data_IF_940282061074
#
_entry.id   IF_940282061074
#
_cell.length_a   1.000
_cell.length_b   1.000
_cell.length_c   1.000
_cell.angle_alpha   90.00
_cell.angle_beta   90.00
_cell.angle_gamma   90.00
#
_symmetry.space_group_name_H-M   'P 1'
#
loop_
_entity.id
_entity.type
_entity.pdbx_description
1 polymer ?
#
# COMPACT_ATOMS: atom_id res chain seq x y z
N UNK A 1 -28.11 5.39 -1.52
CA UNK A 1 -27.56 4.59 -2.61
C UNK A 1 -26.45 3.97 -2.66
N UNK A 2 -25.90 2.44 -1.61
CA UNK A 2 -25.32 1.86 -1.38
C UNK A 2 -23.97 2.01 -3.10
N UNK A 3 -23.43 2.25 -3.23
CA UNK A 3 -22.05 2.10 -5.19
C UNK A 3 -21.88 0.55 -4.86
N UNK A 4 -22.82 -0.19 -5.82
CA UNK A 4 -22.13 -1.26 -6.38
C UNK A 4 -20.36 -1.51 -6.43
N UNK A 5 -20.12 -2.31 -6.09
CA UNK A 5 -18.58 -2.30 -6.61
C UNK A 5 -18.44 -2.67 -8.37
N UNK A 6 -18.56 -1.60 -9.07
CA UNK A 6 -18.77 -2.04 -10.40
C UNK A 6 -16.98 -2.86 -10.54
N UNK A 7 -17.31 -4.30 -10.76
CA UNK A 7 -15.98 -5.08 -10.83
C UNK A 7 -16.23 -4.96 -12.08
N UNK A 8 -16.91 -4.91 -13.14
CA UNK A 8 -16.97 -4.88 -14.60
C UNK A 8 -16.54 -3.96 -15.09
N UNK A 9 -15.75 -2.52 -14.41
CA UNK A 9 -15.61 -1.35 -14.95
C UNK A 9 -14.06 -1.29 -14.41
N UNK A 10 -14.19 -1.75 -13.21
CA UNK A 10 -13.01 -2.07 -12.54
C UNK A 10 -11.82 -3.09 -13.86
N UNK A 11 -12.37 -4.27 -14.44
CA UNK A 11 -11.61 -5.04 -15.26
C UNK A 11 -11.43 -4.10 -16.43
N UNK A 12 -12.29 -3.29 -17.15
CA UNK A 12 -12.45 -3.15 -17.97
C UNK A 12 -11.40 -1.69 -18.08
N UNK A 13 -11.35 -0.88 -16.95
CA UNK A 13 -10.44 -0.25 -16.67
C UNK A 13 -8.82 -0.53 -17.25
N UNK A 14 -8.54 -1.57 -16.29
CA UNK A 14 -7.38 -2.53 -15.97
C UNK A 14 -6.80 -3.13 -17.59
N UNK A 15 -8.41 -3.36 -18.44
CA UNK A 15 -8.24 -3.64 -19.95
C UNK A 15 -7.20 -2.76 -20.79
N UNK A 16 -7.67 -1.13 -20.29
CA UNK A 16 -7.09 0.28 -21.44
C UNK A 16 -5.40 0.05 -21.43
N UNK A 17 -4.66 -0.45 -19.74
CA UNK A 17 -3.62 -0.84 -20.27
C UNK A 17 -2.72 -1.74 -20.54
N UNK A 18 -3.66 -2.84 -21.05
CA UNK A 18 -2.74 -3.88 -21.46
C UNK A 18 -1.65 -3.49 -22.59
N UNK A 19 -0.49 -3.64 -22.92
CA UNK A 19 0.56 -3.17 -23.74
C UNK A 19 1.16 -1.78 -23.39
N UNK A 20 1.11 -1.37 -22.39
CA UNK A 20 1.84 -0.04 -21.46
C UNK A 20 3.04 -0.65 -21.17
N UNK A 21 3.96 0.24 -21.92
CA UNK A 21 5.52 -0.19 -21.16
C UNK A 21 5.93 0.65 -20.33
N UNK A 22 6.59 0.89 -19.48
CA UNK A 22 7.44 1.39 -18.12
C UNK A 22 8.76 2.28 -19.36
N UNK A 23 9.09 3.34 -19.20
CA UNK A 23 10.45 3.85 -19.33
C UNK A 23 11.47 3.31 -18.94
N UNK A 24 13.07 3.69 -19.65
CA UNK A 24 14.05 3.37 -19.26
C UNK A 24 14.43 3.79 -17.19
N UNK A 25 14.49 3.26 -16.70
CA UNK A 25 15.33 3.32 -15.33
C UNK A 25 13.80 2.90 -14.55
N UNK A 26 12.44 2.44 -15.10
CA UNK A 26 11.59 2.16 -14.31
C UNK A 26 10.65 3.41 -13.97
N UNK A 27 10.41 4.25 -14.85
CA UNK A 27 9.73 5.62 -14.23
C UNK A 27 8.43 5.01 -15.12
N UNK A 28 7.30 5.10 -14.54
CA UNK A 28 5.68 4.60 -14.79
C UNK A 28 4.45 5.86 -14.43
N UNK A 29 3.93 5.78 -15.43
CA UNK A 29 2.83 6.58 -15.16
C UNK A 29 2.03 5.90 -13.69
N UNK A 30 1.93 5.08 -13.81
CA UNK A 30 0.51 4.29 -12.17
C UNK A 30 1.54 4.93 -11.26
N UNK A 31 2.98 4.92 -10.84
CA UNK A 31 3.91 5.44 -9.60
C UNK A 31 3.79 6.89 -9.32
N UNK A 32 4.03 7.64 -10.55
CA UNK A 32 4.20 9.44 -10.59
C UNK A 32 2.39 10.04 -10.19
N UNK A 33 1.38 8.81 -10.48
CA UNK A 33 0.03 9.27 -10.59
C UNK A 33 -0.73 8.67 -8.97
N UNK A 34 0.34 8.08 -7.68
CA UNK A 34 0.22 7.39 -6.64
C UNK A 34 1.10 8.28 -5.64
N UNK A 35 1.74 8.95 -6.40
CA UNK A 35 3.53 9.97 -5.46
C UNK A 35 4.49 8.93 -5.17
N UNK A 36 4.63 7.41 -6.17
CA UNK A 36 5.19 6.34 -5.43
C UNK A 36 6.34 6.18 -6.73
N UNK A 37 7.62 6.42 -6.50
CA UNK A 37 8.84 6.68 -7.22
C UNK A 37 9.24 5.49 -7.20
N UNK A 38 9.27 4.24 -7.06
CA UNK A 38 9.77 2.72 -6.96
C UNK A 38 9.78 2.18 -8.60
N UNK A 39 10.40 0.93 -8.75
CA UNK A 39 10.96 0.20 -9.45
C UNK A 39 9.91 -1.04 -9.57
N UNK A 40 9.07 -1.10 -8.25
CA UNK A 40 8.32 -2.46 -8.45
C UNK A 40 6.93 -1.42 -7.87
N UNK A 41 5.90 -1.50 -9.08
CA UNK A 41 5.30 -0.70 -9.48
C UNK A 41 3.31 -1.33 -9.64
N UNK A 42 3.96 -2.75 -9.43
CA UNK A 42 2.39 -3.40 -9.11
C UNK A 42 0.73 -3.23 -8.44
N UNK A 43 1.52 -2.32 -7.37
CA UNK A 43 0.32 -2.08 -6.50
C UNK A 43 -0.13 -1.01 -7.08
N UNK A 44 1.08 -0.09 -7.62
CA UNK A 44 0.61 1.45 -7.80
C UNK A 44 -0.23 1.12 -9.10
N UNK A 45 -0.10 0.43 -10.02
CA UNK A 45 -0.87 0.21 -10.96
C UNK A 45 -2.70 -0.14 -10.64
N UNK A 46 -2.90 -1.24 -9.48
CA UNK A 46 -3.78 -1.67 -8.90
C UNK A 46 -4.04 -0.44 -8.43
N UNK A 47 -3.56 0.43 -7.94
CA UNK A 47 -4.37 1.79 -6.88
C UNK A 47 -5.13 2.73 -7.76
N UNK A 48 -4.23 2.95 -9.19
CA UNK A 48 -4.61 3.94 -10.20
C UNK A 48 -6.13 3.54 -10.98
N UNK A 49 -6.34 2.14 -11.31
CA UNK A 49 -7.22 1.34 -11.53
C UNK A 49 -8.40 1.34 -10.86
N UNK A 50 -7.95 1.41 -9.72
CA UNK A 50 -9.24 1.19 -8.57
C UNK A 50 -10.10 2.39 -8.42
N UNK A 51 -9.23 3.78 -8.45
CA UNK A 51 -9.18 4.77 -7.98
C UNK A 51 -9.77 5.36 -9.59
N UNK A 52 -9.38 4.91 -10.54
CA UNK A 52 -10.66 5.52 -11.69
C UNK A 52 -11.93 4.76 -11.83
N UNK A 53 -12.21 3.50 -11.21
CA UNK A 53 -13.26 2.63 -10.91
C UNK A 53 -14.23 2.88 -9.90
N UNK A 54 -13.47 3.83 -8.93
CA UNK A 54 -14.70 4.35 -7.99
C UNK A 54 -14.90 3.03 -7.08
N UNK A 55 -13.89 1.95 -7.14
CA UNK A 55 -13.85 0.30 -6.41
C UNK A 55 -12.78 0.87 -5.10
N UNK A 56 -13.75 0.30 -4.45
CA UNK A 56 -13.22 0.82 -2.70
C UNK A 56 -12.13 -0.73 -2.23
N UNK A 57 -10.96 -0.68 -2.27
CA UNK A 57 -9.66 -1.59 -2.00
C UNK A 57 -8.73 -0.88 -1.20
N UNK A 58 -8.29 -1.32 -0.56
CA UNK A 58 -6.79 -1.20 0.25
C UNK A 58 -6.08 -0.56 -0.81
N UNK A 59 -4.92 0.50 0.08
CA UNK A 59 -4.11 0.88 -1.03
C UNK A 59 -2.73 -0.27 -1.12
N UNK A 60 -2.79 -0.93 -2.09
CA UNK A 60 -1.50 -1.78 -2.92
C UNK A 60 -0.14 -0.70 -3.27
N UNK A 61 -0.07 0.25 -3.41
CA UNK A 61 0.94 1.18 -3.80
C UNK A 61 2.14 0.51 -3.27
N UNK A 62 1.93 0.20 -1.31
CA UNK A 62 2.79 -1.16 -0.78
C UNK A 62 2.12 -2.10 -0.61
N UNK A 63 2.19 -2.79 -1.21
CA UNK A 63 1.50 -4.50 -1.09
C UNK A 63 1.15 -5.14 0.00
N UNK A 64 2.71 -5.01 1.07
CA UNK A 64 2.28 -5.79 2.25
C UNK A 64 0.79 -4.98 2.90
N UNK A 65 0.89 -3.69 3.06
CA UNK A 65 0.11 -2.69 3.81
C UNK A 65 -1.20 -3.09 3.09
N UNK A 66 -1.29 -3.20 1.53
CA UNK A 66 -2.57 -3.64 1.00
C UNK A 66 -3.10 -4.73 1.83
N UNK A 67 -2.30 -5.75 1.57
CA UNK A 67 -2.80 -7.21 2.18
C UNK A 67 -2.94 -6.96 3.61
N UNK A 68 -2.16 -6.49 4.48
CA UNK A 68 -2.54 -6.72 5.90
C UNK A 68 -3.80 -5.77 6.53
N UNK A 69 -4.19 -4.77 5.91
CA UNK A 69 -5.46 -3.86 5.57
C UNK A 69 -6.60 -5.13 4.83
N UNK A 70 -6.48 -5.63 4.07
CA UNK A 70 -7.23 -6.36 3.64
C UNK A 70 -7.79 -7.59 4.39
N UNK A 71 -6.99 -8.68 5.15
CA UNK A 71 -6.66 -9.06 6.59
C UNK A 71 -8.05 -8.72 7.47
N UNK A 72 -7.44 -7.19 8.02
CA UNK A 72 -8.22 -7.13 9.11
C UNK A 72 -9.72 -6.39 8.51
N UNK A 73 -10.12 -5.94 7.24
CA UNK A 73 -10.95 -6.34 6.34
C UNK A 73 -11.86 -6.93 6.51
N UNK A 74 -11.45 -8.75 6.76
CA UNK A 74 -11.87 -9.82 6.35
C UNK A 74 -12.17 -9.72 4.47
N UNK A 75 -11.67 -9.01 4.24
CA UNK A 75 -11.86 -9.54 2.64
C UNK A 75 -10.61 -10.09 1.69
N UNK A 76 -10.24 -10.82 2.40
CA UNK A 76 -9.73 -12.09 1.55
C UNK A 76 -10.28 -13.40 1.64
N UNK A 77 -9.74 -14.11 0.47
CA UNK A 77 -10.59 -15.80 -0.01
C UNK A 77 -9.35 -16.45 -0.56
N UNK A 78 -9.16 -17.75 -0.50
CA UNK A 78 -8.25 -18.54 -1.20
C UNK A 78 -8.61 -18.72 -2.42
N UNK A 79 -10.00 -18.68 -2.96
CA UNK A 79 -10.65 -19.13 -4.01
C UNK A 79 -10.91 -17.57 -4.91
N UNK A 80 -10.08 -17.49 -5.70
CA UNK A 80 -10.38 -16.10 -6.91
C UNK A 80 -11.50 -15.83 -7.50
N UNK A 81 -11.71 -14.64 -7.59
CA UNK A 81 -12.84 -13.95 -8.48
C UNK A 81 -12.62 -13.34 -9.24
N UNK A 82 -13.13 -13.02 -10.28
CA UNK A 82 -13.01 -11.73 -11.03
C UNK A 82 -13.17 -10.47 -10.57
N UNK A 83 -12.21 -9.63 -10.32
CA UNK A 83 -12.06 -7.79 -9.56
C UNK A 83 -11.44 -8.35 -8.16
N UNK A 84 -10.51 -9.85 -7.60
CA UNK A 84 -9.86 -9.83 -6.99
C UNK A 84 -8.81 -9.02 -7.43
N UNK A 85 -7.87 -8.97 -6.37
CA UNK A 85 -6.48 -9.13 -6.14
C UNK A 85 -5.30 -10.57 -6.11
N UNK A 86 -4.98 -10.73 -6.44
CA UNK A 86 -4.41 -11.95 -6.52
C UNK A 86 -2.47 -11.35 -5.85
N UNK A 87 -2.45 -12.06 -4.69
CA UNK A 87 -1.18 -11.54 -4.00
C UNK A 87 -0.13 -12.74 -4.42
N UNK A 88 0.69 -12.25 -4.82
CA UNK A 88 1.88 -13.83 -5.74
C UNK A 88 3.31 -13.19 -4.51
N UNK A 89 3.59 -14.51 -3.98
CA UNK A 89 4.78 -14.72 -3.08
C UNK A 89 6.01 -15.31 -4.38
N UNK A 90 6.90 -14.89 -5.11
CA UNK A 90 7.86 -16.00 -5.31
C UNK A 90 9.22 -16.47 -5.43
N UNK A 91 9.00 -15.82 -4.01
CA UNK A 91 10.40 -16.09 -2.91
C UNK A 91 9.90 -17.65 -2.39
N UNK A 92 11.16 -18.42 -2.29
CA UNK A 92 10.58 -20.07 -2.12
C UNK A 92 10.32 -19.70 -0.65
N UNK A 93 10.01 -19.02 0.14
CA UNK A 93 9.34 -19.60 1.68
C UNK A 93 7.60 -19.23 1.81
N UNK A 94 6.70 -20.69 1.69
CA UNK A 94 5.93 -20.69 1.92
C UNK A 94 4.60 -19.90 2.76
N UNK A 95 5.45 -19.26 3.91
CA UNK A 95 5.00 -18.91 5.12
C UNK A 95 4.32 -17.39 4.64
N UNK A 96 3.04 -17.81 5.56
CA UNK A 96 2.11 -16.32 4.94
C UNK A 96 2.04 -15.43 6.49
N UNK A 97 2.80 -14.46 6.16
CA UNK A 97 2.76 -13.58 6.71
C UNK A 97 2.93 -12.02 6.16
N UNK A 98 2.45 -11.13 6.59
CA UNK A 98 2.68 -9.89 5.82
C UNK A 98 3.64 -8.78 6.06
N UNK A 99 4.16 -9.27 7.36
CA UNK A 99 5.93 -9.03 7.79
C UNK A 99 7.07 -9.83 6.83
N UNK A 100 6.31 -11.01 6.21
CA UNK A 100 7.77 -11.70 5.63
C UNK A 100 7.80 -11.26 3.86
N UNK A 101 6.93 -10.56 3.57
CA UNK A 101 6.76 -10.02 2.02
C UNK A 101 7.72 -8.64 1.80
N UNK A 102 8.82 -9.23 1.31
CA UNK A 102 9.84 -8.06 1.57
C UNK A 102 9.36 -7.18 -0.23
N UNK A 103 8.63 -7.40 -1.36
CA UNK A 103 8.40 -7.04 -2.48
C UNK A 103 6.62 -8.41 -2.77
N UNK A 104 5.82 -8.47 -2.44
CA UNK A 104 5.05 -9.31 -3.19
C UNK A 104 4.07 -8.51 -4.14
N UNK A 105 4.08 -9.46 -5.47
CA UNK A 105 3.61 -8.97 -6.75
C UNK A 105 1.94 -8.95 -6.48
N UNK A 106 1.30 -8.23 -7.22
CA UNK A 106 -0.29 -8.53 -7.57
C UNK A 106 -0.61 -8.35 -8.80
N UNK A 107 -1.83 -8.79 -8.84
CA UNK A 107 -2.34 -8.64 -10.46
C UNK A 107 -4.03 -8.49 -10.21
N UNK A 108 -4.79 -7.89 -10.92
CA UNK A 108 -6.20 -7.75 -11.10
C UNK A 108 -6.70 -9.35 -11.74
N UNK A 109 -7.41 -10.03 -10.92
CA UNK A 109 -8.40 -11.23 -11.35
C UNK A 109 -9.25 -10.83 -12.61
N UNK A 110 -9.41 -11.50 -13.93
CA UNK A 110 -10.08 -11.26 -14.71
C UNK A 110 -10.74 -12.74 -15.29
N UNK A 111 -10.41 -13.24 -15.01
CA UNK A 111 -11.27 -14.93 -15.48
C UNK A 111 -10.90 -15.81 -14.72
N UNK A 112 -12.09 -16.61 -14.10
CA UNK A 112 -11.56 -18.14 -13.30
C UNK A 112 -12.84 -19.18 -14.58
N UNK A 113 -12.80 -19.13 -15.67
CA UNK A 113 -13.51 -20.31 -16.11
C UNK A 113 -12.60 -21.36 -16.20
N UNK A 114 -11.06 -21.46 -15.81
CA UNK A 114 -10.38 -22.91 -15.88
C UNK A 114 -10.24 -23.13 -14.72
N UNK A 115 -10.63 -22.88 -13.53
CA UNK A 115 -10.52 -22.34 -12.45
C UNK A 115 -10.23 -23.98 -11.84
N UNK A 116 -11.91 -24.48 -12.24
CA UNK A 116 -12.13 -25.82 -11.68
C UNK A 116 -11.64 -26.70 -12.59
N UNK A 117 -11.15 -27.33 -13.82
CA UNK A 117 -10.54 -27.87 -14.77
C UNK A 117 -8.88 -28.24 -14.28
N UNK A 118 -8.43 -27.10 -14.60
CA UNK A 118 -6.99 -27.08 -14.35
C UNK A 118 -6.35 -26.46 -13.64
N UNK A 119 -6.50 -25.55 -12.50
CA UNK A 119 -6.31 -24.38 -11.34
C UNK A 119 -5.86 -23.03 -11.68
N UNK A 120 -6.26 -23.06 -13.27
CA UNK A 120 -5.97 -22.02 -13.77
C UNK A 120 -7.03 -20.81 -13.90
N UNK A 121 -6.40 -19.13 -13.48
CA UNK A 121 -7.06 -17.93 -13.55
C UNK A 121 -5.98 -17.31 -14.39
N UNK A 122 -6.74 -16.11 -15.03
CA UNK A 122 -6.45 -14.85 -15.79
C UNK A 122 -6.21 -13.80 -14.70
N UNK A 123 -4.99 -12.80 -15.08
CA UNK A 123 -4.81 -11.84 -14.43
C UNK A 123 -4.40 -10.60 -15.09
N UNK A 124 -4.25 -9.30 -14.78
CA UNK A 124 -4.04 -8.28 -15.77
C UNK A 124 -2.77 -7.84 -14.73
N UNK A 125 -1.37 -7.44 -14.81
CA UNK A 125 -0.64 -7.32 -13.99
C UNK A 125 0.58 -6.75 -14.45
N UNK A 126 0.32 -4.83 -13.70
CA UNK A 126 1.47 -4.10 -13.45
C UNK A 126 3.00 -4.76 -13.48
N UNK A 127 4.13 -3.65 -13.90
CA UNK A 127 5.66 -4.04 -13.05
C UNK A 127 5.70 -5.87 -13.94
N UNK A 128 5.66 -6.10 -14.95
CA UNK A 128 5.57 -7.54 -15.51
C UNK A 128 6.42 -7.73 -17.03
N UNK A 129 6.27 -8.57 -17.49
CA UNK A 129 6.59 -8.92 -18.50
C UNK A 129 5.58 -9.84 -19.33
N UNK A 130 6.00 -9.92 -20.50
CA UNK A 130 4.66 -10.39 -21.41
C UNK A 130 5.60 -12.05 -21.88
N UNK A 131 4.47 -13.00 -22.44
CA UNK A 131 4.87 -14.45 -22.49
C UNK A 131 5.70 -14.40 -24.31
N UNK A 132 5.56 -13.28 -24.74
CA UNK A 132 6.24 -13.22 -26.29
C UNK A 132 7.73 -12.30 -26.28
N UNK A 133 8.46 -12.78 -27.26
CA UNK A 133 9.48 -12.27 -27.62
C UNK A 133 9.68 -10.41 -27.51
N UNK A 134 8.68 -9.83 -28.08
CA UNK A 134 8.02 -8.61 -28.27
C UNK A 134 7.52 -8.01 -26.62
N UNK A 135 7.17 -8.70 -25.87
CA UNK A 135 6.79 -8.11 -24.40
C UNK A 135 7.46 -8.50 -23.33
N UNK A 136 8.66 -8.51 -23.77
CA UNK A 136 10.20 -8.66 -22.41
C UNK A 136 10.14 -7.28 -21.50
N UNK A 137 9.68 -6.02 -22.53
CA UNK A 137 9.73 -4.97 -21.38
C UNK A 137 8.75 -5.08 -20.40
N UNK A 138 9.18 -4.60 -19.61
CA UNK A 138 8.72 -3.81 -18.19
C UNK A 138 7.36 -3.05 -18.33
N UNK A 139 5.85 -4.16 -18.15
CA UNK A 139 4.82 -3.04 -18.52
C UNK A 139 3.05 -3.89 -18.16
N UNK A 140 2.47 -3.68 -18.71
CA UNK A 140 0.90 -4.06 -18.24
C UNK A 140 0.52 -5.48 -19.44
N UNK A 141 0.63 -6.18 -18.46
CA UNK A 141 0.46 -7.64 -19.49
C UNK A 141 -0.67 -8.55 -18.97
N UNK A 142 -1.03 -9.11 -19.56
CA UNK A 142 -2.50 -10.48 -19.32
C UNK A 142 -1.48 -11.62 -18.97
N UNK A 143 -1.85 -12.19 -17.58
CA UNK A 143 -1.09 -13.18 -17.64
C UNK A 143 -2.03 -14.65 -16.71
N UNK A 144 -1.32 -15.55 -17.75
CA UNK A 144 -1.90 -17.11 -17.07
C UNK A 144 -1.46 -17.14 -15.63
N UNK A 145 -1.74 -17.56 -14.82
CA UNK A 145 -2.12 -17.68 -13.64
C UNK A 145 -2.54 -19.50 -13.13
N UNK A 146 -1.88 -19.42 -11.84
CA UNK A 146 -2.55 -21.15 -10.93
C UNK A 146 -2.64 -20.46 -9.70
N UNK A 147 -3.51 -21.09 -9.09
CA UNK A 147 -3.99 -21.05 -7.92
C UNK A 147 -2.72 -21.25 -6.87
N UNK A 148 -1.95 -22.10 -7.53
CA UNK A 148 -0.93 -22.72 -6.57
C UNK A 148 0.60 -21.58 -6.19
N UNK A 149 0.40 -20.58 -7.42
CA UNK A 149 1.24 -18.98 -7.80
C UNK A 149 0.66 -18.30 -6.46
N UNK A 150 -0.69 -18.08 -6.20
CA UNK A 150 -1.19 -17.00 -5.43
C UNK A 150 -0.92 -17.43 -3.73
N UNK A 151 -0.38 -17.11 -3.42
CA UNK A 151 -0.89 -16.84 -1.73
C UNK A 151 -2.27 -16.66 -1.40
N UNK A 152 -2.95 -15.34 -1.24
CA UNK A 152 -4.45 -15.30 -1.27
C UNK A 152 -4.98 -14.22 -2.43
N UNK A 153 -6.00 -13.94 -2.43
CA UNK A 153 -6.89 -12.82 -2.70
C UNK A 153 -7.69 -11.50 -1.86
N UNK A 154 -7.55 -10.39 -2.07
CA UNK A 154 -8.03 -9.46 -1.68
C UNK A 154 -9.41 -9.06 -2.87
N UNK A 155 -10.26 -9.29 -1.91
CA UNK A 155 -11.77 -8.73 -2.01
C UNK A 155 -11.93 -7.03 -2.26
N UNK A 156 -12.62 -6.60 -3.45
CA UNK A 156 -12.66 -4.96 -3.14
C UNK A 156 -14.28 -5.00 -2.35
N UNK A 157 -14.66 -3.99 -1.47
CA UNK A 157 -15.61 -3.62 -0.76
C UNK A 157 -16.34 -3.07 -1.08
N UNK A 158 -17.63 -2.82 -0.75
CA UNK A 158 -18.20 -1.65 -1.01
C UNK A 158 -18.29 -1.05 0.06
N UNK A 159 -17.63 -0.20 0.53
CA UNK A 159 -17.95 0.91 1.28
C UNK A 159 -16.97 1.59 1.90
N UNK A 160 -17.28 2.81 2.93
CA UNK A 160 -15.97 3.27 3.64
C UNK A 160 -15.25 2.39 4.03
N UNK A 161 -13.81 2.90 4.73
CA UNK A 161 -12.39 2.25 5.20
C UNK A 161 -13.26 1.89 6.67
N UNK A 162 -12.89 1.25 7.27
CA UNK A 162 -13.57 0.71 8.50
C UNK A 162 -12.75 1.74 9.38
N UNK A 163 -11.61 1.82 9.26
CA UNK A 163 -10.98 3.00 10.28
C UNK A 163 -11.25 3.92 10.07
N UNK A 164 -11.26 4.78 8.73
CA UNK A 164 -12.32 6.23 8.02
C UNK A 164 -13.47 6.21 8.96
N UNK A 165 -14.31 5.12 8.98
CA UNK A 165 -15.88 4.94 9.41
C UNK A 165 -15.75 4.97 11.13
N UNK A 166 -14.65 4.65 11.56
CA UNK A 166 -14.41 4.51 13.12
C UNK A 166 -13.88 5.61 13.38
N UNK A 167 -12.77 6.17 12.89
CA UNK A 167 -12.37 7.55 12.86
C UNK A 167 -13.19 8.50 12.91
N UNK A 168 -14.09 8.55 12.02
CA UNK A 168 -15.60 9.50 11.51
C UNK A 168 -16.34 9.32 12.81
N UNK A 169 -16.86 8.13 13.39
CA UNK A 169 -17.60 7.54 14.17
C UNK A 169 -17.29 8.31 16.15
N UNK A 170 -15.63 8.69 15.91
CA UNK A 170 -14.83 8.82 17.04
C UNK A 170 -14.64 10.17 17.05
N UNK A 171 -14.25 10.64 16.13
CA UNK A 171 -14.27 12.15 16.04
C UNK A 171 -15.15 12.87 15.12
N UNK A 172 -16.01 12.71 15.09
CA UNK A 172 -16.95 13.49 13.99
C UNK A 172 -15.97 14.02 12.45
N UNK A 173 -15.22 13.62 12.57
CA UNK A 173 -13.94 14.41 11.16
C UNK A 173 -13.42 13.35 10.02
N UNK A 174 -12.96 13.76 9.15
CA UNK A 174 -12.18 13.16 8.42
C UNK A 174 -11.02 13.07 8.81
N UNK A 175 -10.05 11.85 8.03
CA UNK A 175 -8.46 11.89 8.42
C UNK A 175 -7.83 13.31 8.05
N UNK A 176 -7.04 13.97 9.15
CA UNK A 176 -7.05 15.21 9.22
C UNK A 176 -5.57 15.37 8.29
N UNK A 177 -5.29 16.69 8.17
CA UNK A 177 -4.15 17.33 7.53
C UNK A 177 -2.62 17.24 8.10
N UNK A 178 -1.70 16.77 8.12
CA UNK A 178 -0.54 17.22 8.90
C UNK A 178 0.52 18.13 8.14
N UNK A 179 0.80 18.77 9.22
CA UNK A 179 2.26 19.73 9.01
C UNK A 179 3.26 19.68 9.22
N UNK A 180 4.07 19.32 7.65
CA UNK A 180 5.24 18.97 7.72
C UNK A 180 6.76 19.47 8.66
N UNK A 181 6.72 20.72 9.13
CA UNK A 181 7.29 21.31 9.42
C UNK A 181 7.16 21.27 11.41
N UNK A 182 5.76 20.67 11.69
CA UNK A 182 5.47 20.51 12.69
C UNK A 182 6.28 19.16 13.23
N UNK A 183 6.20 18.05 12.16
CA UNK A 183 7.01 16.82 12.69
C UNK A 183 8.23 17.15 12.28
N UNK A 184 8.90 17.78 11.67
CA UNK A 184 10.60 18.03 11.49
C UNK A 184 10.64 18.78 12.68
N UNK A 185 10.15 19.64 13.23
CA UNK A 185 10.47 20.39 14.00
C UNK A 185 10.72 19.36 15.56
N UNK A 186 9.73 18.16 16.20
CA UNK A 186 9.36 17.36 16.86
C UNK A 186 10.23 16.53 16.64
N UNK A 187 10.69 15.86 15.12
CA UNK A 187 11.76 14.75 15.30
C UNK A 187 12.98 15.68 15.67
N UNK A 188 13.32 16.62 15.45
CA UNK A 188 14.51 17.40 15.69
C UNK A 188 15.15 17.46 17.02
N UNK A 189 13.60 17.61 17.93
CA UNK A 189 14.03 18.09 19.46
C UNK A 189 14.27 16.56 20.14
N UNK A 190 15.73 16.22 20.29
CA UNK A 190 16.41 15.04 21.24
C UNK A 190 16.24 15.89 22.19
N UNK A 191 15.41 16.08 22.70
CA UNK A 191 15.26 16.64 24.21
C UNK A 191 16.28 16.05 25.18
N UNK A 192 17.08 16.78 25.99
CA UNK A 192 17.68 16.27 27.53
C UNK A 192 16.75 15.78 28.66
N UNK A 193 16.83 14.76 28.87
CA UNK A 193 16.47 13.90 29.71
C UNK A 193 15.66 15.07 30.96
N UNK A 194 16.20 16.11 31.59
CA UNK A 194 15.62 17.04 32.46
C UNK A 194 14.43 18.20 31.77
N UNK A 195 14.69 18.32 30.61
CA UNK A 195 13.62 19.21 29.64
C UNK A 195 12.53 18.42 29.69
N UNK A 196 12.30 17.10 29.31
CA UNK A 196 10.83 16.47 30.05
C UNK A 196 9.92 16.69 30.93
N UNK A 197 10.27 17.31 32.10
CA UNK A 197 9.81 17.75 33.50
C UNK A 197 9.21 18.85 33.28
N UNK A 198 9.68 20.26 32.21
CA UNK A 198 9.13 21.15 32.46
C UNK A 198 8.48 21.61 31.11
N UNK A 199 8.40 21.30 30.10
CA UNK A 199 7.12 21.15 29.03
C UNK A 199 6.08 20.02 29.46
N UNK A 200 5.07 20.46 29.67
CA UNK A 200 4.30 19.78 29.19
C UNK A 200 3.29 19.26 28.46
N UNK A 201 2.70 17.84 28.40
CA UNK A 201 2.66 16.84 27.71
C UNK A 201 1.78 16.93 26.48
N UNK A 202 2.47 17.96 25.55
CA UNK A 202 1.96 18.43 24.43
C UNK A 202 1.96 17.15 23.19
N UNK A 203 0.70 16.49 22.63
CA UNK A 203 0.50 15.85 22.02
C UNK A 203 0.33 16.56 20.90
N UNK A 204 1.45 16.04 20.12
CA UNK A 204 1.08 16.31 18.69
C UNK A 204 0.29 15.73 17.56
N UNK A 205 -0.61 16.00 17.14
CA UNK A 205 -1.70 15.30 16.40
C UNK A 205 -0.67 15.02 14.84
N UNK A 206 -0.66 15.75 13.92
CA UNK A 206 0.44 14.99 12.77
C UNK A 206 1.39 14.08 13.80
N UNK A 207 2.08 13.93 14.29
CA UNK A 207 2.68 12.82 14.50
C UNK A 207 1.93 11.51 14.95
N UNK A 208 0.86 11.86 16.04
CA UNK A 208 -0.37 10.51 15.74
C UNK A 208 -1.12 10.14 14.91
N UNK A 209 -0.87 11.14 14.01
CA UNK A 209 -1.21 10.20 12.40
C UNK A 209 -0.58 9.33 11.53
N UNK A 210 1.16 9.66 11.81
CA UNK A 210 2.22 9.27 11.19
C UNK A 210 1.97 8.00 12.05
N UNK A 211 2.17 7.95 13.32
CA UNK A 211 2.27 6.90 13.83
C UNK A 211 1.32 5.48 13.85
N UNK A 212 -0.11 6.27 13.62
CA UNK A 212 -0.77 5.44 13.46
C UNK A 212 -1.14 4.67 11.71
N UNK A 213 -0.12 5.49 10.93
CA UNK A 213 -0.47 5.35 9.70
C UNK A 213 1.27 4.19 9.99
N UNK A 214 1.84 4.31 10.41
CA UNK A 214 3.28 3.16 10.37
C UNK A 214 2.67 1.99 11.53
N UNK A 215 1.68 2.26 12.41
CA UNK A 215 1.23 0.52 12.41
C UNK A 215 0.72 0.10 11.51
N UNK A 216 0.41 0.50 10.50
CA UNK A 216 -0.14 -0.32 9.75
C UNK A 216 0.80 -1.08 8.68
N UNK A 217 1.90 -0.41 8.53
CA UNK A 217 3.03 -0.79 7.27
C UNK A 217 4.37 -1.20 8.16
N UNK A 218 4.31 -1.01 9.43
CA UNK A 218 5.49 -1.80 9.87
C UNK A 218 4.99 -2.46 11.55
N UNK A 219 5.47 -2.85 12.22
CA UNK A 219 6.08 -3.24 13.77
C UNK A 219 6.23 -1.96 14.83
N UNK A 220 4.89 -0.87 14.31
CA UNK A 220 5.18 -0.14 15.55
C UNK A 220 4.91 -0.49 16.77
N UNK A 221 5.53 -0.48 17.94
CA UNK A 221 5.43 -0.81 19.25
C UNK A 221 6.08 0.11 20.49
N UNK A 222 5.38 -0.14 21.28
CA UNK A 222 5.62 0.93 22.62
C UNK A 222 6.37 2.22 22.16
N UNK A 223 5.60 3.09 21.28
CA UNK A 223 5.84 4.05 20.97
C UNK A 223 4.83 5.10 21.97
N UNK A 224 5.95 6.21 22.05
CA UNK A 224 4.60 7.57 23.04
C UNK A 224 4.08 8.22 22.17
N UNK A 225 2.66 8.11 22.38
CA UNK A 225 1.65 8.58 21.57
C UNK A 225 1.78 10.12 21.35
N UNK A 226 1.83 10.62 19.77
CA UNK A 226 2.20 12.23 20.01
C UNK A 226 3.34 12.79 19.82
N UNK A 227 4.84 11.78 20.39
CA UNK A 227 5.76 12.12 20.02
C UNK A 227 6.71 11.49 18.82
N UNK A 228 7.69 12.09 18.83
CA UNK A 228 8.39 11.24 17.68
C UNK A 228 9.35 10.88 18.69
N UNK A 229 9.24 9.93 18.99
CA UNK A 229 10.18 9.09 19.76
C UNK A 229 11.19 7.83 19.18
N UNK A 230 12.30 7.38 19.68
CA UNK A 230 13.04 6.35 19.10
C UNK A 230 12.06 4.58 18.63
N UNK A 231 10.75 4.59 19.06
CA UNK A 231 10.44 3.56 18.28
C UNK A 231 9.68 3.96 16.98
N UNK A 232 9.24 5.26 17.47
CA UNK A 232 8.66 5.75 16.02
C UNK A 232 9.48 6.51 14.68
N UNK A 233 10.47 6.78 14.73
CA UNK A 233 11.76 6.81 14.31
C UNK A 233 12.31 5.32 13.76
N UNK A 234 12.55 4.33 14.37
CA UNK A 234 12.58 3.08 13.82
C UNK A 234 12.02 2.58 13.20
N UNK A 235 10.82 2.59 13.24
CA UNK A 235 9.30 2.16 12.48
C UNK A 235 9.25 3.32 11.17
N UNK A 236 9.85 4.32 11.17
CA UNK A 236 10.13 5.20 10.10
C UNK A 236 11.17 5.03 8.84
N UNK A 237 11.96 4.49 10.14
CA UNK A 237 13.49 4.05 8.84
C UNK A 237 13.13 2.82 8.78
N UNK A 238 12.31 2.03 8.80
CA UNK A 238 11.95 0.56 8.61
C UNK A 238 11.03 0.68 7.21
N UNK A 239 10.15 1.60 7.51
CA UNK A 239 9.02 2.04 6.36
C UNK A 239 10.07 2.70 5.07
N UNK A 240 11.05 3.66 5.46
CA UNK A 240 12.31 3.88 4.18
C UNK A 240 12.48 2.79 3.48
N UNK A 241 13.07 2.05 4.15
CA UNK A 241 13.98 0.67 3.68
C UNK A 241 12.95 0.44 2.51
N UNK A 242 11.44 -0.31 3.38
CA UNK A 242 10.58 -0.96 2.52
C UNK A 242 10.49 0.05 0.87
N UNK A 243 10.26 1.09 1.29
CA UNK A 243 9.83 1.72 0.02
C UNK A 243 11.41 2.28 -1.18
N UNK A 244 12.49 1.40 -0.63
CA UNK A 244 13.60 1.21 -1.63
C UNK A 244 14.81 2.58 -0.95
N UNK A 245 15.15 2.86 0.10
CA UNK A 245 15.94 4.11 0.78
C UNK A 245 16.96 2.96 1.17
N UNK A 246 18.03 3.36 1.19
CA UNK A 246 19.11 2.79 1.56
C UNK A 246 20.27 3.49 2.47
N UNK A 247 21.30 3.36 3.32
CA UNK A 247 22.07 3.88 3.86
C UNK A 247 21.42 5.02 5.13
N UNK A 248 21.93 6.56 4.95
CA UNK A 248 21.67 7.60 5.33
C UNK A 248 20.47 8.16 4.83
N UNK A 249 19.97 7.52 3.88
CA UNK A 249 18.10 8.00 3.28
C UNK A 249 17.39 7.41 4.00
N UNK A 250 17.70 6.22 4.90
CA UNK A 250 16.46 5.40 5.64
C UNK A 250 17.01 5.55 7.05
N UNK A 251 17.27 7.14 7.64
CA UNK A 251 17.86 7.66 8.95
C UNK A 251 16.17 7.24 10.33
N UNK A 252 15.45 7.04 9.68
CA UNK A 252 14.05 7.58 10.71
C UNK A 252 13.63 9.18 10.66
N UNK A 253 14.24 9.95 10.05
CA UNK A 253 13.87 11.13 10.25
C UNK A 253 12.73 11.59 9.03
N UNK A 254 11.86 12.38 9.33
CA UNK A 254 10.56 12.74 8.67
C UNK A 254 11.61 13.47 7.41
N UNK A 255 11.17 12.96 6.02
CA UNK A 255 11.26 13.55 5.10
C UNK A 255 10.14 13.71 4.17
N UNK A 256 9.85 14.56 3.28
CA UNK A 256 8.61 14.59 2.35
C UNK A 256 8.20 13.82 1.78
N UNK A 257 9.23 13.28 1.14
CA UNK A 257 9.07 12.17 0.25
C UNK A 257 8.46 10.94 0.92
N UNK A 258 8.72 10.68 1.70
CA UNK A 258 9.11 9.21 2.97
C UNK A 258 7.52 9.86 3.46
N UNK A 259 7.03 10.83 3.53
CA UNK A 259 5.79 11.21 4.62
C UNK A 259 4.65 11.16 3.40
N UNK A 260 4.70 11.61 2.42
CA UNK A 260 3.96 11.56 1.18
C UNK A 260 3.42 9.98 0.55
N UNK A 261 4.53 9.21 0.63
CA UNK A 261 4.57 7.72 0.24
C UNK A 261 3.27 7.20 1.08
N UNK A 262 3.79 7.27 2.69
CA UNK A 262 3.04 6.67 3.91
C UNK A 262 1.04 7.20 3.67
N UNK A 263 1.53 8.64 3.57
CA UNK A 263 0.00 8.77 3.38
C UNK A 263 -0.55 8.53 1.44
N UNK A 264 0.16 8.52 0.99
CA UNK A 264 -0.59 7.68 -0.10
C UNK A 264 -0.72 5.51 -0.10
N UNK A 265 -0.15 5.46 0.50
CA UNK A 265 -0.10 3.81 1.01
C UNK A 265 -1.28 3.89 2.16
N UNK A 266 -1.17 4.54 3.62
CA UNK A 266 -2.20 4.25 4.28
C UNK A 266 -3.80 5.10 3.90
N UNK A 267 -3.77 6.36 3.57
CA UNK A 267 -4.76 6.98 3.07
C UNK A 267 -5.30 7.75 4.86
N UNK A 268 -4.53 7.63 5.48
CA UNK A 268 -4.59 8.36 6.79
C UNK A 268 -4.86 9.86 6.84
N UNK A 269 -3.63 10.11 5.71
CA UNK A 269 -3.18 12.08 6.39
C UNK A 269 -3.25 12.41 5.06
N UNK A 270 -3.20 13.71 4.97
CA UNK A 270 -2.64 14.37 3.82
C UNK A 270 -1.49 15.06 4.45
N UNK A 271 -0.39 15.79 3.12
CA UNK A 271 0.10 17.10 3.79
C UNK A 271 0.15 18.12 3.27
N UNK A 272 0.32 19.12 3.46
CA UNK A 272 0.11 20.42 3.37
C UNK A 272 1.59 20.94 2.88
#
# INVERSE_FOLDING_TARGET
MKKSTDVAAFINNARKYIGYTSELLGRNVFGERVGYDATVWSGAFIDVVARESGVDLPSFTYSPAGLSEAIRRGNISRTPRPGDIAIFNFSSTSTYSASAFSAPHCGIVIDVRELKTNGRFLTIEGNTTGSTAHQQKDGVHQKIRYVTDAVIFCRPSSGEHLLTKLYRKLTGKLPGKIELSQIQQAASIQEPIHLKMIRGNTRNRSIELVQLALSQVTDLTNCERGKWDGATAAAFANFQRSIGRVGSDASGDPDLNSLKRLAAVTKLFAID
#
